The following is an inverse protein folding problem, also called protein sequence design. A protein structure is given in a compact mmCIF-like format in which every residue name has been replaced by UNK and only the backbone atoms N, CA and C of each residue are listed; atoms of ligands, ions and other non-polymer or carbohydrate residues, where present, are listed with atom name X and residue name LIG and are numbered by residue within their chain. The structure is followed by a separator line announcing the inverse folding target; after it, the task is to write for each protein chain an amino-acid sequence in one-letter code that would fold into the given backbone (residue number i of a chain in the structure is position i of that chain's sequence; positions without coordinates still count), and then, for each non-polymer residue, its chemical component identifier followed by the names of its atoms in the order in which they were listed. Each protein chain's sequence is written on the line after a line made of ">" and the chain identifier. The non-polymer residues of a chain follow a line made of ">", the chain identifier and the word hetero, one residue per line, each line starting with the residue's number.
data_IF_323252057487
#
_entry.id   IF_323252057487
#
_cell.length_a   1.000
_cell.length_b   1.000
_cell.length_c   1.000
_cell.angle_alpha   90.00
_cell.angle_beta   90.00
_cell.angle_gamma   90.00
#
_symmetry.space_group_name_H-M   'P 1'
#
loop_
_entity.id
_entity.type
_entity.pdbx_description
1 polymer ?
#
# COMPACT_ATOMS: atom_id res chain seq x y z
N UNK A 1 -26.22 -5.47 -43.63
CA UNK A 1 -24.77 -5.86 -44.04
C UNK A 1 -24.36 -6.24 -42.73
N UNK A 2 -24.11 -7.40 -43.02
CA UNK A 2 -22.71 -8.17 -41.96
C UNK A 2 -23.17 -8.24 -40.28
N UNK A 3 -22.80 -9.80 -39.86
CA UNK A 3 -23.12 -10.66 -39.78
C UNK A 3 -22.29 -11.40 -38.28
N UNK A 4 -23.69 -12.48 -38.02
CA UNK A 4 -23.22 -13.11 -36.52
C UNK A 4 -22.50 -14.43 -37.50
N UNK A 5 -21.14 -15.30 -37.07
CA UNK A 5 -20.17 -16.21 -37.20
C UNK A 5 -19.29 -16.96 -35.83
N UNK A 6 -20.31 -17.58 -34.85
CA UNK A 6 -19.80 -18.01 -34.05
C UNK A 6 -18.97 -19.49 -34.76
N UNK A 7 -17.84 -19.63 -34.45
CA UNK A 7 -16.99 -21.27 -34.80
C UNK A 7 -15.69 -20.80 -34.55
N UNK A 8 -14.74 -21.65 -33.92
CA UNK A 8 -14.98 -22.70 -33.16
C UNK A 8 -13.45 -23.19 -32.42
N UNK A 9 -14.25 -24.33 -31.55
CA UNK A 9 -12.63 -24.97 -30.46
C UNK A 9 -11.72 -25.33 -31.19
N UNK A 10 -11.21 -24.87 -30.63
CA UNK A 10 -9.80 -26.34 -31.21
C UNK A 10 -8.62 -26.04 -30.19
N UNK A 11 -8.78 -27.50 -29.19
CA UNK A 11 -8.04 -27.86 -28.41
C UNK A 11 -6.85 -28.65 -28.50
N UNK A 12 -5.52 -28.31 -27.72
CA UNK A 12 -4.65 -29.41 -27.86
C UNK A 12 -3.29 -28.81 -28.68
N UNK A 13 -2.13 -28.37 -27.60
CA UNK A 13 -0.45 -29.48 -27.45
C UNK A 13 -0.23 -29.73 -25.82
N UNK A 14 -0.12 -30.68 -26.07
CA UNK A 14 0.91 -32.02 -24.85
C UNK A 14 2.22 -31.71 -24.79
N UNK A 15 2.89 -31.49 -23.88
CA UNK A 15 4.09 -32.51 -23.63
C UNK A 15 4.36 -32.00 -22.18
N UNK A 16 4.60 -32.69 -20.91
CA UNK A 16 5.16 -34.18 -20.81
C UNK A 16 6.14 -33.74 -20.04
N UNK A 17 6.36 -32.87 -18.37
CA UNK A 17 7.29 -33.20 -17.64
C UNK A 17 7.41 -34.00 -16.57
N UNK A 18 7.81 -34.26 -16.14
CA UNK A 18 7.76 -35.83 -14.98
C UNK A 18 8.37 -35.08 -13.28
N UNK A 19 7.91 -35.23 -12.42
CA UNK A 19 8.17 -35.56 -10.97
C UNK A 19 7.00 -35.79 -10.19
N UNK A 20 6.68 -37.56 -9.85
CA UNK A 20 6.85 -38.00 -8.86
C UNK A 20 6.45 -37.66 -7.76
N UNK A 21 5.56 -37.77 -6.17
CA UNK A 21 5.56 -39.41 -6.47
C UNK A 21 4.02 -39.59 -5.46
N UNK A 22 3.00 -40.88 -5.99
CA UNK A 22 2.38 -41.44 -5.32
C UNK A 22 2.64 -41.97 -4.09
N UNK A 23 1.70 -41.76 -2.72
CA UNK A 23 1.80 -43.05 -1.99
C UNK A 23 0.08 -42.76 -1.47
N UNK A 24 -1.09 -44.09 -1.86
CA UNK A 24 -2.02 -44.02 -1.65
C UNK A 24 -2.78 -43.73 -0.63
N UNK A 25 -4.39 -43.33 -0.64
CA UNK A 25 -4.81 -43.60 0.62
C UNK A 25 -6.25 -43.90 0.07
N UNK A 26 -6.19 -45.04 0.25
CA UNK A 26 -7.62 -46.12 -0.15
C UNK A 26 -8.52 -46.45 0.98
N UNK A 27 -9.64 -45.74 1.09
CA UNK A 27 -10.66 -46.23 2.10
C UNK A 27 -10.62 -45.86 3.67
N UNK A 28 -11.94 -45.53 3.86
CA UNK A 28 -13.10 -45.44 5.18
C UNK A 28 -12.28 -44.53 6.45
N UNK A 29 -13.94 -43.96 6.47
CA UNK A 29 -14.49 -43.64 7.67
C UNK A 29 -15.04 -44.21 8.62
N UNK A 30 -14.99 -44.02 10.08
CA UNK A 30 -15.10 -42.95 10.80
C UNK A 30 -14.43 -42.71 11.99
N UNK A 31 -14.62 -41.67 12.64
CA UNK A 31 -13.47 -41.34 14.57
C UNK A 31 -13.58 -42.30 15.04
N UNK A 32 -12.98 -42.19 16.48
CA UNK A 32 -12.90 -41.48 17.32
C UNK A 32 -11.43 -40.41 17.60
N UNK A 33 -11.97 -39.57 18.62
CA UNK A 33 -11.50 -38.93 20.20
C UNK A 33 -9.57 -39.29 19.66
N UNK A 34 -8.71 -38.49 20.18
CA UNK A 34 -7.78 -38.45 20.94
C UNK A 34 -7.87 -36.81 21.60
N UNK A 35 -7.81 -36.14 22.33
CA UNK A 35 -7.33 -35.19 23.05
C UNK A 35 -5.33 -34.91 23.02
N UNK A 36 -5.11 -33.64 23.23
CA UNK A 36 -4.69 -33.03 23.64
C UNK A 36 -2.95 -33.27 23.44
N UNK A 37 -1.88 -32.74 22.60
CA UNK A 37 -0.87 -32.27 23.55
C UNK A 37 -0.70 -30.17 22.79
N UNK A 38 -0.01 -29.47 23.58
CA UNK A 38 0.14 -28.09 23.12
C UNK A 38 1.20 -28.22 22.54
N UNK A 39 1.48 -27.88 21.47
CA UNK A 39 2.35 -27.44 20.22
C UNK A 39 2.51 -26.06 20.63
N UNK A 40 3.93 -25.60 20.91
CA UNK A 40 3.99 -24.57 21.91
C UNK A 40 4.37 -23.52 20.60
N UNK A 41 3.24 -22.37 21.21
CA UNK A 41 3.80 -21.26 20.31
C UNK A 41 5.03 -21.12 20.13
N UNK A 42 5.64 -20.77 19.28
CA UNK A 42 7.32 -19.88 19.17
C UNK A 42 6.82 -18.39 19.30
N UNK A 43 7.27 -18.11 20.55
CA UNK A 43 7.88 -17.07 21.24
C UNK A 43 8.04 -15.73 20.53
N UNK A 44 7.19 -14.77 20.08
CA UNK A 44 7.52 -13.74 19.26
C UNK A 44 8.70 -12.94 19.55
N UNK A 45 9.36 -12.80 18.96
CA UNK A 45 11.25 -11.97 19.35
C UNK A 45 10.20 -10.35 19.03
N UNK A 46 10.87 -9.35 20.30
CA UNK A 46 10.28 -8.01 19.99
C UNK A 46 11.13 -7.48 18.36
N UNK A 47 10.22 -7.08 17.43
CA UNK A 47 10.38 -6.37 16.35
C UNK A 47 11.18 -5.17 16.91
N UNK A 48 12.83 -5.05 16.37
CA UNK A 48 13.14 -3.60 16.84
C UNK A 48 12.70 -2.78 16.04
N UNK A 49 11.96 -1.82 17.02
CA UNK A 49 11.69 -0.73 17.15
C UNK A 49 12.06 0.49 16.65
N UNK A 50 11.87 0.30 14.78
CA UNK A 50 11.89 1.36 14.49
C UNK A 50 11.39 2.66 15.29
N UNK A 51 12.02 3.88 15.11
CA UNK A 51 11.15 5.38 15.42
C UNK A 51 10.26 5.64 15.09
N UNK A 52 9.09 5.64 15.55
CA UNK A 52 7.57 5.92 15.29
C UNK A 52 7.33 6.78 15.37
N UNK A 53 6.57 7.92 14.29
CA UNK A 53 6.15 9.01 14.77
C UNK A 53 5.04 9.00 16.05
N UNK A 54 4.90 9.49 17.22
CA UNK A 54 3.97 9.61 18.05
C UNK A 54 2.47 10.69 17.54
N UNK A 55 1.51 9.68 17.47
CA UNK A 55 -0.30 10.67 17.18
C UNK A 55 0.15 12.01 16.61
N UNK A 56 0.90 12.60 18.10
CA UNK A 56 0.75 14.32 17.63
C UNK A 56 1.42 15.11 16.40
N UNK A 57 2.68 14.56 16.49
CA UNK A 57 3.55 14.62 15.47
C UNK A 57 3.26 14.05 14.07
N UNK A 58 2.33 12.90 14.05
CA UNK A 58 1.33 12.65 12.63
C UNK A 58 0.68 13.51 12.55
N UNK A 59 -0.09 14.25 13.29
CA UNK A 59 -1.35 15.09 12.87
C UNK A 59 -0.33 16.52 12.52
N UNK A 60 0.55 16.99 13.22
CA UNK A 60 1.46 18.27 13.44
C UNK A 60 1.93 18.29 11.55
N UNK A 61 2.84 17.22 11.32
CA UNK A 61 3.00 17.10 9.50
C UNK A 61 2.15 16.94 8.58
N UNK A 62 1.03 16.25 8.83
CA UNK A 62 -0.52 16.40 7.90
C UNK A 62 -0.71 17.39 7.65
N UNK A 63 -1.23 18.03 8.75
CA UNK A 63 -1.53 19.76 8.96
C UNK A 63 -0.65 20.48 8.15
N UNK A 64 0.63 20.28 8.22
CA UNK A 64 1.76 21.66 7.41
C UNK A 64 1.69 20.91 5.89
N UNK A 65 1.56 19.54 5.90
CA UNK A 65 1.43 19.11 4.73
C UNK A 65 0.25 19.73 3.95
N UNK A 66 -1.20 19.71 4.65
CA UNK A 66 -2.32 20.32 3.71
C UNK A 66 -2.21 21.82 4.11
N UNK A 67 -1.41 22.19 4.49
CA UNK A 67 -1.51 23.74 4.33
C UNK A 67 -0.34 24.66 3.23
N UNK A 68 0.99 23.61 2.93
CA UNK A 68 1.43 23.20 1.70
C UNK A 68 0.81 22.79 0.37
N UNK A 69 0.03 21.98 0.37
CA UNK A 69 -0.62 21.90 -0.89
C UNK A 69 -1.72 23.11 -1.26
N UNK A 70 -2.66 23.58 -0.37
CA UNK A 70 -3.01 24.75 -0.53
C UNK A 70 -1.85 25.92 -0.97
N UNK A 71 -1.36 25.98 -0.22
CA UNK A 71 -0.27 27.11 -0.53
C UNK A 71 0.27 27.61 -1.83
N UNK A 72 0.97 26.17 -2.52
CA UNK A 72 1.82 25.79 -3.68
C UNK A 72 0.75 25.41 -4.50
N UNK A 73 -0.26 24.86 -4.94
CA UNK A 73 -1.25 24.75 -5.64
C UNK A 73 -0.95 22.91 -6.26
N UNK A 74 -0.12 22.43 -4.98
CA UNK A 74 0.25 20.67 -5.25
C UNK A 74 -0.79 19.83 -6.68
N UNK A 75 -2.11 19.65 -6.44
CA UNK A 75 -3.18 19.83 -7.08
C UNK A 75 -4.53 20.63 -6.85
N UNK A 76 -5.14 20.03 -7.94
CA UNK A 76 -6.63 21.00 -8.35
C UNK A 76 -7.87 19.81 -7.33
N UNK A 77 -7.01 18.49 -6.49
CA UNK A 77 -8.23 18.36 -5.88
C UNK A 77 -8.25 18.86 -4.48
N UNK A 78 -9.52 18.94 -4.07
CA UNK A 78 -9.87 19.48 -2.62
C UNK A 78 -8.97 18.92 -1.27
N UNK A 79 -8.99 19.25 -0.27
CA UNK A 79 -8.37 18.72 0.83
C UNK A 79 -8.74 17.70 1.40
N UNK A 80 -10.38 17.48 0.91
CA UNK A 80 -11.36 16.44 1.88
C UNK A 80 -10.99 14.90 0.89
N UNK A 81 -10.40 15.37 -0.35
CA UNK A 81 -10.30 14.58 -1.32
C UNK A 81 -8.64 14.04 -1.38
N UNK A 82 -8.35 13.87 -0.45
CA UNK A 82 -6.52 13.74 -0.10
C UNK A 82 -6.18 12.86 1.27
N UNK A 83 -5.81 12.00 1.11
CA UNK A 83 -5.09 11.47 2.30
C UNK A 83 -3.79 11.71 2.97
N UNK A 84 -3.07 11.82 3.97
CA UNK A 84 -1.99 11.99 4.71
C UNK A 84 -1.25 10.79 5.79
N UNK A 85 -0.24 10.59 4.56
CA UNK A 85 0.70 9.36 5.81
C UNK A 85 2.06 10.13 5.98
N UNK A 86 1.93 10.83 6.90
CA UNK A 86 2.73 11.14 8.08
C UNK A 86 3.76 9.77 8.78
N UNK A 87 5.32 10.17 8.23
CA UNK A 87 6.80 9.24 8.60
C UNK A 87 7.79 10.49 8.95
N UNK A 88 8.52 9.22 9.88
CA UNK A 88 10.00 9.94 9.82
C UNK A 88 10.36 9.67 8.38
N UNK A 89 11.34 10.40 7.39
CA UNK A 89 12.34 9.96 6.44
C UNK A 89 13.62 9.87 7.18
N UNK A 90 13.59 10.77 8.23
CA UNK A 90 15.44 10.74 8.82
C UNK A 90 14.69 11.39 10.24
N UNK A 91 15.47 11.51 11.66
CA UNK A 91 15.51 12.46 12.43
C UNK A 91 14.81 13.60 12.72
N UNK A 92 15.33 14.25 11.50
CA UNK A 92 15.02 15.66 10.88
C UNK A 92 13.95 15.69 9.88
N UNK A 93 13.72 15.26 9.25
CA UNK A 93 12.53 15.00 8.69
C UNK A 93 11.80 14.46 8.63
N UNK A 94 10.02 15.09 8.68
CA UNK A 94 9.10 14.17 8.26
C UNK A 94 9.23 14.17 6.96
N UNK A 95 8.37 12.52 6.31
CA UNK A 95 7.97 12.39 5.35
C UNK A 95 6.29 12.30 5.56
N UNK A 96 5.76 13.32 4.46
CA UNK A 96 4.26 12.86 4.55
C UNK A 96 3.68 12.67 2.76
N UNK A 97 3.48 11.47 2.73
CA UNK A 97 3.03 10.55 1.37
C UNK A 97 1.81 11.86 1.30
N UNK A 98 1.01 12.08 -0.01
CA UNK A 98 -0.51 12.30 0.09
C UNK A 98 -0.87 11.48 -1.44
N UNK A 99 -2.26 11.00 -0.74
CA UNK A 99 -2.61 9.69 -2.08
C UNK A 99 -3.89 10.84 -2.11
N UNK A 100 -4.68 10.59 -3.07
CA UNK A 100 -6.28 10.31 -3.65
C UNK A 100 -6.85 9.46 -2.20
N UNK A 101 -7.98 10.33 -2.04
CA UNK A 101 -8.73 9.57 -1.02
C UNK A 101 -9.98 9.66 -2.02
N UNK A 102 -10.45 8.26 -2.82
CA UNK A 102 -11.65 8.31 -3.00
C UNK A 102 -12.80 7.86 -2.74
N UNK A 103 -13.58 8.80 -2.39
CA UNK A 103 -14.93 8.86 -1.59
C UNK A 103 -16.00 9.12 -2.57
N UNK A 104 -16.80 8.95 -2.49
CA UNK A 104 -18.27 8.54 -3.40
C UNK A 104 -18.48 10.26 -3.68
N UNK A 105 -17.75 11.42 -2.72
CA UNK A 105 -18.16 12.80 -2.67
C UNK A 105 -16.31 13.14 -4.02
N UNK A 106 -15.82 12.29 -3.49
CA UNK A 106 -14.34 12.78 -4.44
C UNK A 106 -13.97 12.36 -5.43
N UNK A 107 -15.29 10.89 -5.91
CA UNK A 107 -15.40 10.46 -7.76
C UNK A 107 -13.64 9.39 -7.61
N UNK A 108 -13.59 8.83 -8.88
CA UNK A 108 -12.69 7.96 -8.81
C UNK A 108 -13.02 6.40 -8.36
N UNK A 109 -12.21 5.67 -8.87
CA UNK A 109 -12.23 3.99 -8.36
C UNK A 109 -11.58 3.93 -6.72
N UNK A 110 -12.48 3.24 -5.90
CA UNK A 110 -12.61 3.54 -4.08
C UNK A 110 -11.04 2.43 -4.21
N UNK A 111 -10.90 1.06 -4.69
CA UNK A 111 -10.31 0.35 -4.87
C UNK A 111 -8.52 0.95 -5.05
N UNK A 112 -8.67 1.91 -5.50
CA UNK A 112 -7.05 2.64 -5.95
C UNK A 112 -6.76 3.91 -4.86
N UNK A 113 -5.76 4.35 -4.50
CA UNK A 113 -5.24 5.55 -3.72
C UNK A 113 -3.90 6.22 -4.62
N UNK A 114 -4.53 6.54 -5.70
CA UNK A 114 -3.36 7.28 -6.68
C UNK A 114 -1.99 7.99 -5.92
N UNK A 115 -0.98 8.37 -6.13
CA UNK A 115 -0.07 9.06 -5.43
C UNK A 115 -0.56 10.47 -5.95
N UNK A 116 -0.09 11.69 -5.25
CA UNK A 116 -0.36 13.14 -5.54
C UNK A 116 1.05 13.58 -5.50
N UNK A 117 1.56 13.36 -4.68
CA UNK A 117 3.12 14.35 -4.00
C UNK A 117 3.53 13.73 -2.78
N UNK A 118 4.57 13.42 -2.40
CA UNK A 118 5.27 13.47 -1.14
C UNK A 118 6.05 14.17 -1.06
N UNK A 119 5.94 14.77 0.44
CA UNK A 119 6.78 15.99 1.06
C UNK A 119 7.47 15.59 1.93
N UNK A 120 8.52 15.94 1.75
CA UNK A 120 9.89 16.15 3.07
C UNK A 120 9.60 17.61 3.47
N UNK A 121 9.49 17.65 4.38
CA UNK A 121 9.43 18.90 6.02
C UNK A 121 10.81 19.05 6.93
N UNK A 122 11.33 19.64 7.04
CA UNK A 122 12.59 19.95 7.97
C UNK A 122 11.89 20.07 9.42
N UNK A 123 11.99 19.41 10.41
CA UNK A 123 11.78 19.42 11.51
C UNK A 123 12.04 20.92 12.43
N UNK A 124 13.38 21.51 11.98
CA UNK A 124 13.70 22.33 12.40
C UNK A 124 13.34 23.72 12.01
N UNK A 125 13.26 24.20 10.73
CA UNK A 125 13.51 25.21 9.90
C UNK A 125 11.65 25.18 9.16
N UNK A 126 10.95 24.05 9.09
CA UNK A 126 9.57 23.91 8.31
C UNK A 126 9.82 24.31 6.89
N UNK A 127 11.32 23.91 6.34
CA UNK A 127 11.42 24.24 4.58
C UNK A 127 10.69 22.92 4.54
N UNK A 128 10.16 23.07 3.09
CA UNK A 128 9.02 22.03 2.56
C UNK A 128 10.12 22.15 0.99
N UNK A 129 9.80 20.79 1.16
CA UNK A 129 10.37 19.61 -0.42
C UNK A 129 9.34 18.91 -1.09
N UNK A 130 9.32 18.72 -1.93
CA UNK A 130 8.26 17.81 -3.66
C UNK A 130 9.12 16.77 -3.96
N UNK A 131 8.63 15.67 -3.55
CA UNK A 131 9.01 14.75 -4.50
C UNK A 131 8.98 14.97 -6.07
N UNK A 132 10.25 14.63 -6.96
CA UNK A 132 9.85 14.74 -8.66
C UNK A 132 9.84 13.21 -9.45
N UNK A 133 8.44 13.02 -9.70
CA UNK A 133 8.27 11.71 -10.22
C UNK A 133 9.40 11.34 -11.76
N UNK A 134 10.13 12.14 -12.23
CA UNK A 134 10.80 12.03 -13.33
C UNK A 134 12.15 11.43 -12.73
N UNK A 135 12.71 11.69 -11.74
CA UNK A 135 13.79 11.14 -11.07
C UNK A 135 14.36 10.96 -9.99
N UNK A 136 13.09 10.92 -8.61
CA UNK A 136 12.86 10.30 -7.33
C UNK A 136 13.53 11.59 -6.64
N UNK A 137 13.94 12.67 -6.86
CA UNK A 137 14.42 13.44 -6.02
C UNK A 137 13.54 14.70 -5.60
N UNK A 138 14.03 14.61 -4.33
CA UNK A 138 13.26 15.94 -3.57
C UNK A 138 13.90 17.93 -4.16
N UNK A 139 12.74 18.45 -4.59
CA UNK A 139 12.60 19.67 -5.28
C UNK A 139 12.28 20.76 -3.76
N UNK A 140 12.99 21.45 -3.79
CA UNK A 140 12.33 22.79 -2.98
C UNK A 140 11.17 23.35 -3.43
N UNK A 141 9.93 23.59 -2.71
CA UNK A 141 8.72 24.72 -2.71
C UNK A 141 9.06 25.68 -2.13
N UNK A 142 8.94 26.51 -3.09
CA UNK A 142 9.56 27.94 -3.17
C UNK A 142 8.30 29.24 -3.08
#
# INVERSE_FOLDING_TARGET
>A
MIKPLFLAVLAAVALAGCSRSDDAQKSAAPAPAQAAAPVATPASAPAASTPELSEAEQAKAADIARAAIEKYKLTSLSPECLSFMAGLEDDTHYNVEVLENHTPACGGDPNTAPHVVTLLIDKNTGALQKDDPANGDYVPLK
#
